data_IF_501859844865
#
_entry.id   IF_501859844865
#
_cell.length_a   1.000
_cell.length_b   1.000
_cell.length_c   1.000
_cell.angle_alpha   90.00
_cell.angle_beta   90.00
_cell.angle_gamma   90.00
#
_symmetry.space_group_name_H-M   'P 1'
#
loop_
_entity.id
_entity.type
_entity.pdbx_description
1 polymer ?
#
# COMPACT_ATOMS: atom_id res chain seq x y z
N UNK A 1 40.96 24.95 -13.85
CA UNK A 1 41.05 26.09 -12.69
C UNK A 1 40.99 27.18 -13.17
N UNK A 2 40.23 28.16 -11.92
CA UNK A 2 40.33 29.69 -12.16
C UNK A 2 41.57 30.35 -12.68
N UNK A 3 41.63 31.49 -12.80
CA UNK A 3 42.79 32.29 -13.40
C UNK A 3 42.73 33.44 -12.36
N UNK A 4 43.70 33.80 -11.71
CA UNK A 4 43.31 34.49 -10.74
C UNK A 4 44.79 35.72 -11.75
N UNK A 5 43.71 36.90 -11.92
CA UNK A 5 44.49 38.11 -12.49
C UNK A 5 45.10 38.92 -12.01
N UNK A 6 44.15 39.47 -10.73
CA UNK A 6 44.83 40.65 -9.68
C UNK A 6 44.32 40.75 -8.26
N UNK A 7 45.19 41.58 -7.51
CA UNK A 7 44.82 41.33 -5.98
C UNK A 7 43.90 41.94 -5.67
N UNK A 8 42.40 40.68 -4.76
CA UNK A 8 41.27 41.23 -4.92
C UNK A 8 40.71 39.97 -3.81
N UNK A 9 39.21 40.08 -3.16
CA UNK A 9 38.26 39.23 -2.81
C UNK A 9 37.78 38.62 -3.86
N UNK A 10 37.91 37.64 -4.24
CA UNK A 10 36.96 36.53 -4.78
C UNK A 10 36.42 35.64 -4.15
N UNK A 11 34.37 35.81 -5.03
CA UNK A 11 33.70 34.72 -4.71
C UNK A 11 33.29 34.02 -5.52
N UNK A 12 33.01 32.71 -5.12
CA UNK A 12 32.91 31.75 -6.07
C UNK A 12 31.74 31.05 -5.05
N UNK A 13 30.90 30.57 -5.91
CA UNK A 13 29.69 29.88 -5.56
C UNK A 13 29.78 28.40 -5.82
N UNK A 14 30.02 27.30 -5.11
CA UNK A 14 30.26 26.09 -5.76
C UNK A 14 29.06 25.38 -5.36
N UNK A 15 27.87 25.79 -6.37
CA UNK A 15 26.80 24.70 -6.02
C UNK A 15 26.48 23.03 -6.23
N UNK A 16 26.87 22.39 -4.59
CA UNK A 16 26.85 20.76 -5.02
C UNK A 16 25.69 20.42 -5.31
N UNK A 17 24.84 19.67 -6.31
CA UNK A 17 23.40 18.79 -6.33
C UNK A 17 23.07 18.73 -4.98
N UNK A 18 22.01 19.40 -4.00
CA UNK A 18 21.56 19.34 -2.89
C UNK A 18 20.15 18.01 -3.07
N UNK A 19 20.32 16.93 -3.00
CA UNK A 19 19.51 15.28 -2.92
C UNK A 19 19.34 15.03 -1.83
N UNK A 20 18.46 14.80 -1.43
CA UNK A 20 17.60 14.05 -0.35
C UNK A 20 16.33 13.47 -0.91
N UNK A 21 16.09 12.20 -0.53
CA UNK A 21 14.83 11.22 -0.76
C UNK A 21 13.79 11.84 0.28
N UNK A 22 12.77 11.99 0.36
CA UNK A 22 11.89 12.62 0.89
C UNK A 22 10.39 11.05 1.12
N UNK A 23 9.79 11.24 2.29
CA UNK A 23 8.59 9.98 2.13
C UNK A 23 7.57 10.62 2.15
N UNK A 24 6.53 10.53 0.66
CA UNK A 24 5.61 10.11 0.08
C UNK A 24 4.59 9.89 1.21
N UNK A 25 3.02 10.25 0.71
CA UNK A 25 1.76 9.84 1.38
C UNK A 25 1.91 7.80 0.86
N UNK A 26 1.39 7.40 1.51
CA UNK A 26 2.09 5.58 2.05
C UNK A 26 0.32 5.14 1.42
N UNK A 27 -0.91 5.89 1.79
CA UNK A 27 -1.74 5.11 1.50
C UNK A 27 -2.99 6.09 1.35
N UNK A 28 -2.65 6.45 -0.41
CA UNK A 28 -3.69 7.68 -0.92
C UNK A 28 -4.65 6.39 -1.81
N UNK A 29 -5.87 6.04 -1.58
CA UNK A 29 -7.12 5.43 -2.57
C UNK A 29 -7.52 5.89 -3.61
N UNK A 30 -7.31 5.36 -4.48
CA UNK A 30 -8.66 5.53 -5.48
C UNK A 30 -9.79 4.35 -5.22
N UNK A 31 -11.16 5.00 -5.36
CA UNK A 31 -12.42 4.14 -5.47
C UNK A 31 -12.96 4.01 -6.88
N UNK A 32 -12.90 3.02 -6.40
CA UNK A 32 -14.02 2.46 -8.36
C UNK A 32 -15.29 2.74 -8.22
N UNK A 33 -15.72 3.34 -8.80
CA UNK A 33 -17.07 4.05 -8.85
C UNK A 33 -18.27 3.87 -10.14
N UNK A 34 -19.28 3.13 -10.09
CA UNK A 34 -20.12 2.85 -10.74
C UNK A 34 -20.70 4.22 -11.97
N UNK A 35 -21.27 4.26 -12.90
CA UNK A 35 -21.64 5.50 -13.28
C UNK A 35 -22.71 5.90 -13.76
N UNK A 36 -23.36 5.04 -12.58
CA UNK A 36 -24.49 5.54 -12.57
C UNK A 36 -25.18 6.69 -11.08
N UNK A 37 -24.25 6.85 -10.63
CA UNK A 37 -24.01 8.45 -9.92
C UNK A 37 -24.23 9.45 -10.68
N UNK A 38 -24.53 10.93 -10.07
CA UNK A 38 -24.50 11.83 -10.50
C UNK A 38 -23.49 12.76 -10.36
N UNK A 39 -23.22 12.11 -8.97
CA UNK A 39 -21.94 12.86 -8.98
C UNK A 39 -20.76 12.85 -9.81
N UNK A 40 -20.03 12.20 -10.89
CA UNK A 40 -18.86 11.75 -11.41
C UNK A 40 -19.72 12.28 -12.91
N UNK A 41 -21.24 12.50 -13.36
CA UNK A 41 -21.50 12.53 -14.92
C UNK A 41 -20.28 13.26 -15.74
N UNK A 42 -19.85 14.17 -15.61
CA UNK A 42 -18.87 15.06 -16.31
C UNK A 42 -17.29 15.45 -16.04
N UNK A 43 -16.97 14.70 -14.96
CA UNK A 43 -15.51 15.02 -14.34
C UNK A 43 -14.73 13.59 -14.66
N UNK A 44 -13.42 13.53 -14.99
CA UNK A 44 -12.63 12.67 -15.22
C UNK A 44 -12.04 12.11 -13.98
N UNK A 45 -12.18 12.71 -13.01
CA UNK A 45 -11.90 12.01 -11.13
C UNK A 45 -12.45 13.14 -10.47
N UNK A 46 -12.45 12.60 -9.43
CA UNK A 46 -12.91 13.39 -8.33
C UNK A 46 -12.26 13.56 -6.88
N UNK A 47 -11.56 14.27 -6.54
CA UNK A 47 -10.70 14.26 -5.34
C UNK A 47 -11.67 14.85 -4.11
N UNK A 48 -11.68 13.85 -3.22
CA UNK A 48 -12.74 14.17 -1.74
C UNK A 48 -11.81 14.21 -0.62
N UNK A 49 -11.62 14.67 0.31
CA UNK A 49 -10.90 15.55 1.09
C UNK A 49 -11.18 14.99 2.36
N UNK A 50 -12.27 15.04 2.99
CA UNK A 50 -13.26 14.08 4.13
C UNK A 50 -14.73 13.87 3.61
N UNK A 51 -14.96 13.28 4.58
CA UNK A 51 -16.60 13.07 4.67
C UNK A 51 -17.48 14.18 4.27
N UNK A 52 -17.38 15.27 5.24
CA UNK A 52 -18.41 16.51 4.58
C UNK A 52 -18.01 17.04 3.61
N UNK A 53 -16.68 16.79 2.98
CA UNK A 53 -16.28 17.45 1.37
C UNK A 53 -17.64 16.28 0.51
N UNK A 54 -17.22 15.41 0.47
CA UNK A 54 -18.08 14.29 -0.07
C UNK A 54 -19.47 14.20 -0.22
N UNK A 55 -20.55 14.95 1.19
CA UNK A 55 -21.69 15.01 1.31
C UNK A 55 -21.90 16.06 0.38
N UNK A 56 -21.13 17.53 0.62
CA UNK A 56 -20.87 18.94 -0.23
C UNK A 56 -20.88 18.33 -1.97
N UNK A 57 -20.06 17.68 -2.11
CA UNK A 57 -19.88 17.52 -3.38
C UNK A 57 -21.34 16.58 -4.16
N UNK A 58 -21.28 15.94 -3.42
CA UNK A 58 -23.25 15.18 -3.58
C UNK A 58 -24.36 15.97 -3.51
N UNK A 59 -24.17 16.58 -2.90
CA UNK A 59 -25.41 17.35 -2.87
C UNK A 59 -26.57 16.65 -2.70
N UNK A 60 -26.49 15.52 -1.65
CA UNK A 60 -27.74 14.60 -1.02
C UNK A 60 -26.97 14.28 0.24
N UNK A 61 -28.21 13.82 1.14
CA UNK A 61 -27.80 13.37 2.59
C UNK A 61 -27.42 12.07 2.04
N UNK A 62 -26.78 11.22 3.06
CA UNK A 62 -26.31 10.03 2.96
C UNK A 62 -27.27 9.34 2.55
N UNK A 63 -27.21 7.96 2.05
CA UNK A 63 -28.13 7.10 1.68
C UNK A 63 -27.33 5.85 2.21
N UNK A 64 -28.25 5.36 2.70
CA UNK A 64 -27.31 3.82 3.66
C UNK A 64 -27.83 2.58 2.41
N UNK A 65 -28.53 2.66 0.96
CA UNK A 65 -28.96 1.79 -0.17
C UNK A 65 -27.82 2.09 -1.01
N UNK A 66 -26.64 3.35 -1.02
CA UNK A 66 -25.83 3.29 -2.25
C UNK A 66 -24.49 2.97 -2.03
N UNK A 67 -23.87 2.37 -2.51
CA UNK A 67 -22.88 0.94 -2.45
C UNK A 67 -21.59 2.57 -1.45
N UNK A 68 -21.19 3.53 -2.70
CA UNK A 68 -20.47 4.32 -2.75
C UNK A 68 -20.12 5.16 -0.95
N UNK A 69 -21.73 5.32 -0.98
CA UNK A 69 -21.94 6.36 0.04
C UNK A 69 -21.54 5.26 1.40
N UNK A 70 -22.26 4.58 1.24
CA UNK A 70 -21.47 3.16 2.82
C UNK A 70 -20.41 3.28 2.85
N UNK A 71 -19.45 2.54 1.50
CA UNK A 71 -17.61 2.62 1.42
C UNK A 71 -17.19 3.67 2.11
N UNK A 72 -17.45 4.72 1.31
CA UNK A 72 -16.93 6.15 1.71
C UNK A 72 -16.87 6.64 3.40
N UNK A 73 -18.04 5.97 3.80
CA UNK A 73 -18.74 6.02 5.45
C UNK A 73 -17.63 5.52 6.14
N UNK A 74 -18.00 4.09 5.96
CA UNK A 74 -16.86 3.68 6.33
C UNK A 74 -15.51 3.19 6.39
N UNK A 75 -14.92 3.91 5.45
CA UNK A 75 -13.02 4.62 5.12
C UNK A 75 -13.02 5.54 6.10
N UNK A 76 -13.55 6.83 5.93
CA UNK A 76 -13.18 7.76 6.59
C UNK A 76 -13.38 7.88 8.32
N UNK A 77 -14.20 6.36 8.92
CA UNK A 77 -14.69 6.36 9.82
C UNK A 77 -13.71 5.16 10.41
N UNK A 78 -12.95 4.48 9.11
CA UNK A 78 -11.90 3.41 10.00
C UNK A 78 -10.18 4.64 9.96
N UNK A 79 -10.24 5.83 9.45
CA UNK A 79 -9.16 6.78 9.86
C UNK A 79 -8.25 6.89 7.87
N UNK A 80 -9.27 7.10 7.12
CA UNK A 80 -9.26 7.04 5.22
C UNK A 80 -8.59 8.51 5.87
N UNK A 81 -7.52 9.01 4.45
CA UNK A 81 -6.93 10.26 4.59
C UNK A 81 -8.47 10.93 3.55
N UNK A 82 -7.98 12.05 2.50
CA UNK A 82 -8.22 11.88 1.16
C UNK A 82 -8.42 10.96 0.22
N UNK A 83 -9.14 10.85 -0.69
CA UNK A 83 -9.34 9.87 -1.70
C UNK A 83 -9.21 10.58 -2.92
N UNK A 84 -9.74 9.39 -4.30
CA UNK A 84 -9.95 10.13 -5.09
C UNK A 84 -11.51 8.54 -5.71
N UNK A 85 -12.04 9.38 -6.36
CA UNK A 85 -13.15 8.64 -6.83
C UNK A 85 -13.14 8.72 -8.74
N UNK A 86 -12.97 7.39 -9.21
CA UNK A 86 -12.37 7.12 -10.91
C UNK A 86 -13.49 6.35 -11.24
N UNK A 87 -14.43 6.44 -12.19
CA UNK A 87 -15.01 5.49 -13.35
C UNK A 87 -14.33 4.47 -13.21
N UNK A 88 -15.13 2.81 -13.17
CA UNK A 88 -14.49 1.93 -13.59
C UNK A 88 -13.69 1.52 -14.82
N UNK A 89 -15.27 2.16 -15.71
CA UNK A 89 -14.34 1.85 -16.98
C UNK A 89 -13.01 2.80 -17.33
N UNK A 90 -12.70 4.31 -16.63
CA UNK A 90 -11.28 4.87 -16.94
C UNK A 90 -10.63 4.89 -16.03
N UNK A 91 -10.98 3.93 -15.32
CA UNK A 91 -9.79 3.94 -13.93
C UNK A 91 -8.26 3.41 -14.87
N UNK A 92 -7.76 3.00 -15.74
CA UNK A 92 -6.97 2.36 -16.74
C UNK A 92 -6.22 3.72 -17.28
N UNK A 93 -7.18 4.81 -17.73
CA UNK A 93 -6.24 6.26 -18.05
C UNK A 93 -6.52 6.98 -17.35
N UNK A 94 -7.02 7.35 -16.14
CA UNK A 94 -6.78 8.32 -14.77
C UNK A 94 -5.95 7.82 -13.96
N UNK A 95 -5.73 7.14 -13.55
CA UNK A 95 -5.08 6.65 -12.22
C UNK A 95 -3.08 6.97 -12.56
N UNK A 96 -3.08 6.41 -13.79
CA UNK A 96 -2.06 6.76 -14.13
C UNK A 96 -1.25 8.55 -14.21
N UNK A 97 -2.39 9.48 -14.35
CA UNK A 97 -2.04 10.56 -14.12
C UNK A 97 -2.36 11.51 -12.94
N UNK A 98 -2.31 10.35 -11.63
CA UNK A 98 -2.67 10.95 -10.39
C UNK A 98 -1.51 10.45 -10.00
N UNK A 99 -0.55 11.73 -9.00
CA UNK A 99 0.96 11.09 -9.04
C UNK A 99 1.44 10.83 -7.53
N UNK A 100 0.17 10.36 -6.34
CA UNK A 100 0.29 10.69 -5.41
C UNK A 100 -0.19 9.14 -5.31
N UNK A 101 -1.36 8.49 -6.11
CA UNK A 101 -1.86 7.83 -5.87
C UNK A 101 -1.21 6.18 -5.52
N UNK A 102 -1.56 5.42 -4.38
CA UNK A 102 -0.98 4.45 -3.91
C UNK A 102 -2.04 3.25 -3.96
N UNK A 103 -3.15 3.16 -3.62
CA UNK A 103 -4.21 2.14 -3.67
C UNK A 103 -5.06 2.23 -4.40
N UNK A 104 -5.60 1.16 -5.08
CA UNK A 104 -6.88 0.66 -5.87
C UNK A 104 -7.93 -0.02 -5.17
N UNK A 105 -8.66 0.22 -5.13
CA UNK A 105 -10.01 -0.11 -3.96
C UNK A 105 -10.98 -0.42 -4.89
N UNK A 106 -11.69 -1.94 -4.66
CA UNK A 106 -12.32 -2.14 -5.82
C UNK A 106 -14.17 -1.79 -5.24
N UNK A 107 -14.32 -1.48 -3.78
CA UNK A 107 -15.46 -0.58 -3.20
C UNK A 107 -16.66 -1.27 -3.83
N UNK A 108 -16.81 -3.08 -4.36
CA UNK A 108 -17.71 -3.77 -4.43
C UNK A 108 -17.89 -3.64 -5.80
N UNK A 109 -16.95 -3.20 -7.20
CA UNK A 109 -16.12 -3.13 -8.07
C UNK A 109 -15.59 -4.03 -8.69
N UNK A 110 -16.12 -4.53 -10.01
CA UNK A 110 -14.76 -6.13 -10.31
C UNK A 110 -13.63 -4.73 -11.29
N UNK A 111 -12.65 -5.14 -10.68
CA UNK A 111 -11.26 -4.17 -10.89
C UNK A 111 -10.45 -5.16 -11.36
N UNK A 112 -10.70 -6.63 -11.36
CA UNK A 112 -9.72 -8.06 -11.42
C UNK A 112 -8.53 -7.19 -12.79
N UNK A 113 -9.19 -7.10 -13.74
CA UNK A 113 -8.45 -7.11 -14.72
C UNK A 113 -7.26 -5.62 -14.75
N UNK A 114 -8.41 -4.43 -14.71
CA UNK A 114 -7.15 -3.25 -14.52
C UNK A 114 -6.56 -2.96 -13.23
N UNK A 115 -6.58 -3.61 -12.27
CA UNK A 115 -5.89 -4.02 -11.46
C UNK A 115 -4.71 -4.95 -12.21
N UNK A 116 -5.13 -5.87 -12.50
CA UNK A 116 -3.59 -6.51 -13.08
C UNK A 116 -2.75 -6.04 -14.17
N UNK A 117 -3.12 -4.76 -14.95
CA UNK A 117 -2.63 -3.98 -15.81
C UNK A 117 -1.91 -2.68 -15.12
N UNK A 118 -2.36 -1.94 -13.99
CA UNK A 118 -1.76 -1.39 -13.16
C UNK A 118 -0.85 -1.22 -12.51
N UNK A 119 -1.10 -2.58 -11.31
CA UNK A 119 -0.69 -2.88 -10.29
C UNK A 119 0.60 -3.73 -10.65
N UNK A 120 1.75 -3.28 -11.60
CA UNK A 120 2.88 -3.69 -11.79
C UNK A 120 3.92 -3.02 -11.31
N UNK A 121 4.65 -4.02 -11.47
CA UNK A 121 6.84 -3.71 -10.84
C UNK A 121 6.82 -2.24 -11.47
N UNK A 122 7.42 -1.65 -10.47
CA UNK A 122 8.04 0.12 -10.81
C UNK A 122 6.74 0.78 -10.60
N UNK A 123 5.56 0.70 -10.40
CA UNK A 123 4.54 1.50 -10.75
C UNK A 123 3.83 1.71 -9.35
N UNK A 124 4.19 1.06 -7.99
CA UNK A 124 3.93 1.59 -6.76
C UNK A 124 2.62 1.03 -6.36
N UNK A 125 1.33 1.17 -7.23
CA UNK A 125 0.13 0.90 -6.86
C UNK A 125 0.15 -0.67 -6.13
N UNK A 126 -1.19 -0.89 -5.40
CA UNK A 126 -1.47 -1.80 -4.87
C UNK A 126 -2.75 -2.17 -5.04
N UNK A 127 -3.72 -3.30 -5.58
CA UNK A 127 -4.91 -3.28 -5.23
C UNK A 127 -5.99 -4.15 -4.18
N UNK A 128 -6.77 -3.73 -3.43
CA UNK A 128 -7.24 -4.00 -2.35
C UNK A 128 -8.66 -4.86 -3.61
N UNK A 129 -8.92 -5.75 -3.03
CA UNK A 129 -10.26 -6.10 -3.40
C UNK A 129 -11.37 -6.75 -2.57
N UNK A 130 -12.58 -7.11 -2.72
CA UNK A 130 -13.96 -7.90 -2.14
C UNK A 130 -13.70 -9.11 -2.38
N UNK A 131 -13.82 -9.73 -1.18
CA UNK A 131 -14.13 -11.03 -1.47
C UNK A 131 -15.51 -11.54 -1.72
N UNK A 132 -15.57 -12.98 -1.80
CA UNK A 132 -17.21 -13.30 -2.41
C UNK A 132 -18.28 -12.44 -1.38
N UNK A 133 -19.76 -12.22 -1.80
CA UNK A 133 -20.68 -11.92 -1.40
C UNK A 133 -21.13 -12.42 -0.44
N UNK A 134 -21.22 -13.93 -1.36
CA UNK A 134 -21.88 -15.05 -0.65
C UNK A 134 -21.72 -15.65 0.84
N UNK A 135 -22.11 -16.65 1.15
CA UNK A 135 -20.86 -17.19 2.51
C UNK A 135 -20.06 -18.05 1.79
N UNK A 136 -19.17 -18.50 2.06
CA UNK A 136 -17.85 -19.39 1.67
C UNK A 136 -17.75 -20.77 2.48
N UNK A 137 -17.96 -21.66 1.64
CA UNK A 137 -18.05 -22.82 2.19
C UNK A 137 -16.34 -23.63 2.15
N UNK A 138 -16.19 -23.67 3.44
CA UNK A 138 -14.64 -24.46 3.73
C UNK A 138 -14.45 -25.52 2.44
N UNK A 139 -14.86 -25.93 1.69
CA UNK A 139 -14.95 -27.00 0.78
C UNK A 139 -14.46 -26.09 -0.51
N UNK A 140 -14.71 -24.69 -0.65
CA UNK A 140 -14.69 -24.88 -2.20
C UNK A 140 -13.70 -23.63 -2.27
N UNK A 141 -12.73 -23.42 -1.33
CA UNK A 141 -11.74 -22.78 -1.90
C UNK A 141 -11.28 -22.00 -3.00
N UNK A 142 -10.79 -23.36 -3.76
CA UNK A 142 -10.20 -22.81 -5.55
C UNK A 142 -11.35 -22.21 -6.13
N UNK A 143 -12.48 -22.28 -6.02
CA UNK A 143 -13.68 -21.47 -7.02
C UNK A 143 -13.74 -20.37 -5.96
N UNK A 144 -14.09 -19.59 -5.15
CA UNK A 144 -14.06 -18.34 -4.50
C UNK A 144 -12.87 -17.81 -5.04
N UNK A 145 -11.52 -18.11 -5.06
CA UNK A 145 -10.40 -17.40 -5.65
C UNK A 145 -10.28 -17.03 -6.94
N UNK A 146 -10.74 -18.52 -7.86
CA UNK A 146 -11.07 -18.37 -9.01
C UNK A 146 -10.72 -16.91 -10.13
N UNK A 147 -11.60 -16.26 -9.83
CA UNK A 147 -11.69 -14.75 -10.15
C UNK A 147 -10.22 -13.99 -10.22
N UNK A 148 -9.66 -13.99 -8.92
CA UNK A 148 -8.16 -13.10 -8.76
C UNK A 148 -6.97 -14.00 -9.27
N UNK A 149 -6.11 -13.22 -9.86
CA UNK A 149 -5.33 -13.64 -10.49
C UNK A 149 -4.48 -13.90 -9.72
N UNK A 150 -3.13 -14.51 -9.23
CA UNK A 150 -2.15 -14.51 -8.64
C UNK A 150 -0.92 -12.99 -8.55
N UNK A 151 -0.63 -12.73 -7.34
CA UNK A 151 0.16 -11.00 -7.66
C UNK A 151 0.33 -10.95 -6.17
N UNK A 152 1.47 -10.21 -6.40
CA UNK A 152 2.08 -9.99 -4.93
C UNK A 152 1.57 -8.32 -4.45
N UNK A 153 1.17 -7.37 -6.21
CA UNK A 153 0.42 -6.24 -5.68
C UNK A 153 -1.18 -5.65 -5.45
N UNK A 154 -1.76 -7.16 -4.87
CA UNK A 154 -2.87 -7.23 -4.36
C UNK A 154 -3.79 -8.07 -3.23
N UNK A 155 -4.96 -7.58 -2.32
CA UNK A 155 -5.01 -8.58 -1.03
C UNK A 155 -6.42 -8.41 -1.01
N UNK A 156 -7.09 -10.23 -1.03
CA UNK A 156 -8.45 -10.04 -0.72
C UNK A 156 -9.36 -9.99 0.52
N UNK A 157 -10.29 -9.47 0.84
CA UNK A 157 -10.58 -9.42 1.89
C UNK A 157 -11.97 -10.11 1.77
N UNK A 158 -12.81 -10.83 2.81
CA UNK A 158 -13.30 -11.29 3.50
C UNK A 158 -14.30 -11.45 5.15
N UNK A 159 -15.45 -11.31 5.05
CA UNK A 159 -16.35 -11.09 4.45
C UNK A 159 -16.66 -9.77 4.23
N UNK A 160 -17.76 -9.69 3.42
CA UNK A 160 -18.37 -8.29 3.37
C UNK A 160 -19.53 -8.23 4.87
N UNK A 161 -19.10 -6.61 5.06
CA UNK A 161 -19.86 -6.21 6.07
C UNK A 161 -21.22 -5.54 6.53
N UNK A 162 -21.47 -5.77 7.74
CA UNK A 162 -22.95 -5.24 8.30
C UNK A 162 -22.80 -3.44 9.15
N UNK A 163 -23.47 -2.96 9.34
CA UNK A 163 -23.61 -1.99 10.16
C UNK A 163 -24.72 -1.29 10.33
N UNK A 164 -25.31 -0.67 11.49
CA UNK A 164 -26.24 -0.17 12.19
C UNK A 164 -25.47 1.48 12.73
N UNK A 165 -25.94 2.14 11.77
CA UNK A 165 -26.04 3.80 11.99
C UNK A 165 -27.35 4.62 12.49
N UNK A 166 -27.12 4.35 13.72
CA UNK A 166 -27.92 5.44 14.30
C UNK A 166 -29.87 4.31 13.91
N UNK A 167 -30.61 5.14 13.89
CA UNK A 167 -31.84 4.63 13.78
C UNK A 167 -32.17 3.57 12.49
N UNK A 168 -31.43 3.46 11.62
CA UNK A 168 -30.85 2.90 10.48
C UNK A 168 -29.87 1.98 10.24
N UNK A 169 -30.63 0.53 9.95
CA UNK A 169 -29.60 -0.47 9.77
C UNK A 169 -28.99 -0.17 8.28
N UNK A 170 -27.41 0.04 7.85
CA UNK A 170 -26.71 -0.13 6.50
C UNK A 170 -28.39 -0.82 5.75
N UNK A 171 -28.58 -0.42 4.57
CA UNK A 171 -29.72 -1.41 3.85
C UNK A 171 -28.95 -2.34 2.78
N UNK A 172 -27.55 -2.08 2.83
CA UNK A 172 -26.54 -3.12 1.46
C UNK A 172 -25.50 -3.16 2.62
N UNK A 173 -25.07 -3.88 2.02
CA UNK A 173 -23.71 -4.59 2.56
C UNK A 173 -22.27 -4.20 2.73
N UNK A 174 -21.23 -3.75 3.04
CA UNK A 174 -20.71 -2.91 2.85
C UNK A 174 -18.95 -3.45 2.54
N UNK A 175 -18.74 -3.37 1.08
CA UNK A 175 -17.56 -4.03 0.87
C UNK A 175 -16.32 -3.80 1.51
N UNK A 176 -15.58 -4.88 2.04
CA UNK A 176 -14.75 -4.93 2.95
C UNK A 176 -13.71 -4.32 2.15
N UNK A 177 -13.11 -3.80 0.84
CA UNK A 177 -12.24 -3.25 0.46
C UNK A 177 -11.84 -1.95 0.79
N UNK A 178 -12.95 -1.11 1.11
CA UNK A 178 -12.91 0.35 1.27
C UNK A 178 -13.10 0.47 2.65
N UNK A 179 -13.19 -0.44 3.46
CA UNK A 179 -12.77 -0.42 4.99
C UNK A 179 -11.26 -0.94 5.13
N UNK A 180 -10.91 -1.74 4.60
CA UNK A 180 -9.24 -2.07 4.63
C UNK A 180 -8.27 -0.67 3.89
N UNK A 181 -9.04 0.05 2.82
CA UNK A 181 -7.92 0.92 2.60
C UNK A 181 -8.06 2.15 3.62
N UNK A 182 -8.95 2.41 4.74
CA UNK A 182 -8.66 2.89 5.76
C UNK A 182 -7.95 2.74 6.70
N UNK A 183 -8.35 1.75 7.23
CA UNK A 183 -7.23 0.75 8.21
C UNK A 183 -6.07 0.80 7.31
N UNK A 184 -5.52 0.91 6.08
CA UNK A 184 -4.28 0.95 5.82
C UNK A 184 -3.77 1.98 5.86
N UNK A 185 -3.88 3.58 6.01
CA UNK A 185 -3.84 4.57 6.10
C UNK A 185 -3.86 4.58 7.45
N UNK A 186 -4.79 4.66 8.29
CA UNK A 186 -4.82 4.52 9.83
C UNK A 186 -3.57 3.64 10.29
N UNK A 187 -3.21 2.56 9.96
CA UNK A 187 -1.94 1.93 10.21
C UNK A 187 -0.68 2.45 9.83
N UNK A 188 -0.32 2.99 8.67
CA UNK A 188 0.90 3.29 7.86
C UNK A 188 1.20 4.77 9.36
N UNK A 189 0.07 5.62 9.35
CA UNK A 189 -0.19 6.81 10.21
C UNK A 189 0.77 6.58 11.36
N UNK A 190 0.10 5.53 12.04
CA UNK A 190 0.70 5.35 13.58
C UNK A 190 1.62 4.53 14.07
N UNK A 191 1.77 3.54 12.60
CA UNK A 191 2.78 2.53 13.22
C UNK A 191 3.80 2.16 12.02
N UNK A 192 3.98 2.99 10.49
CA UNK A 192 4.64 2.89 9.47
C UNK A 192 4.03 1.72 8.81
N UNK A 193 4.20 1.54 7.29
CA UNK A 193 3.66 0.65 6.73
C UNK A 193 4.09 -0.48 6.39
N UNK A 194 5.16 -0.66 7.12
CA UNK A 194 6.00 -1.99 7.48
C UNK A 194 5.01 -2.65 8.49
N UNK A 195 4.12 -2.29 9.22
CA UNK A 195 3.46 -2.84 10.19
C UNK A 195 2.04 -3.49 9.12
N UNK A 196 2.19 -4.79 9.50
CA UNK A 196 0.94 -5.39 8.64
C UNK A 196 -0.23 -5.07 9.38
N UNK A 197 -1.29 -4.40 8.37
CA UNK A 197 -2.93 -4.23 8.86
C UNK A 197 -3.54 -5.42 9.20
N UNK A 198 -3.21 -6.08 9.43
CA UNK A 198 -4.49 -7.01 10.79
C UNK A 198 -3.66 -7.19 12.36
N UNK A 199 -4.75 -8.14 13.01
CA UNK A 199 -5.11 -7.29 14.14
C UNK A 199 -5.50 -6.15 14.67
N UNK A 200 -6.19 -5.04 13.89
CA UNK A 200 -6.57 -4.48 14.15
C UNK A 200 -8.26 -4.08 13.96
N UNK A 201 -8.64 -3.26 15.47
CA UNK A 201 -10.18 -3.53 15.49
C UNK A 201 -10.58 -2.30 14.41
N UNK A 202 -11.34 -3.01 14.03
CA UNK A 202 -12.69 -1.91 13.37
C UNK A 202 -13.83 -1.28 13.86
N UNK A 203 -13.46 -0.13 13.07
CA UNK A 203 -14.27 1.27 13.70
C UNK A 203 -15.79 1.09 13.37
N UNK A 204 -17.10 1.83 13.98
CA UNK A 204 -18.37 2.48 13.40
C UNK A 204 -19.45 1.62 13.35
N UNK A 205 -18.88 0.04 14.35
CA UNK A 205 -19.99 -0.52 14.25
C UNK A 205 -20.27 -1.59 13.36
N UNK A 206 -19.01 -1.90 12.82
CA UNK A 206 -19.16 -2.68 11.12
C UNK A 206 -19.14 -4.11 12.30
N UNK A 207 -19.53 -4.53 11.67
CA UNK A 207 -19.44 -6.43 11.69
C UNK A 207 -19.35 -7.47 10.22
N UNK A 208 -19.16 -8.58 10.74
CA UNK A 208 -18.76 -9.70 9.64
C UNK A 208 -20.27 -10.14 9.50
N UNK A 209 -20.94 -9.70 7.76
CA UNK A 209 -21.95 -10.37 7.87
C UNK A 209 -21.61 -12.14 7.52
N UNK A 210 -21.06 -12.77 7.93
CA UNK A 210 -20.78 -14.47 8.11
C UNK A 210 -19.64 -14.14 9.13
N UNK A 211 -20.34 -15.38 9.84
CA UNK A 211 -19.17 -15.83 10.93
C UNK A 211 -17.65 -16.40 10.06
N UNK A 212 -16.82 -16.13 10.62
CA UNK A 212 -15.39 -16.84 9.52
C UNK A 212 -14.64 -18.01 11.22
N UNK A 213 -14.74 -19.52 11.07
CA UNK A 213 -14.10 -20.23 11.82
C UNK A 213 -12.69 -20.46 11.54
N UNK A 214 -11.90 -20.97 12.83
CA UNK A 214 -10.62 -21.12 12.10
C UNK A 214 -10.29 -21.91 11.20
N UNK A 215 -10.98 -23.14 11.04
CA UNK A 215 -11.23 -24.46 10.31
C UNK A 215 -11.27 -23.71 8.85
N UNK A 216 -12.30 -22.93 8.42
CA UNK A 216 -12.74 -22.05 7.60
C UNK A 216 -11.28 -21.21 6.91
N UNK A 217 -10.92 -20.30 7.96
CA UNK A 217 -9.66 -19.74 7.50
C UNK A 217 -8.27 -20.54 7.13
N UNK A 218 -8.42 -21.79 7.73
CA UNK A 218 -6.95 -22.87 7.34
C UNK A 218 -7.28 -23.10 5.67
N UNK A 219 -8.10 -23.33 5.52
CA UNK A 219 -8.49 -23.22 3.85
C UNK A 219 -7.85 -22.65 3.32
N UNK A 220 -8.52 -21.27 3.29
CA UNK A 220 -8.07 -20.29 2.56
C UNK A 220 -6.87 -19.67 2.98
N UNK A 221 -6.35 -20.29 3.55
CA UNK A 221 -4.96 -19.30 3.93
C UNK A 221 -4.18 -20.08 3.46
N UNK A 222 -4.25 -20.74 2.85
CA UNK A 222 -3.10 -21.87 1.26
C UNK A 222 -3.10 -21.30 0.13
N UNK A 223 -1.94 -21.19 -0.67
CA UNK A 223 -1.98 -20.74 -1.67
C UNK A 223 -2.16 -19.15 -1.78
N UNK A 224 -2.87 -18.97 -2.90
CA UNK A 224 -3.82 -17.53 -2.98
C UNK A 224 -4.80 -17.41 -1.64
N UNK A 225 -4.42 -16.20 -0.77
CA UNK A 225 -4.64 -16.34 0.46
C UNK A 225 -6.16 -15.72 0.16
N UNK A 226 -7.21 -15.63 1.20
CA UNK A 226 -7.74 -14.73 1.25
C UNK A 226 -7.96 -14.60 2.95
N UNK A 227 -7.79 -13.21 3.06
CA UNK A 227 -7.56 -12.43 4.37
C UNK A 227 -9.23 -12.24 4.89
N UNK A 228 -9.23 -12.91 6.58
CA UNK A 228 -9.94 -12.74 6.83
C UNK A 228 -10.59 -11.55 7.98
N UNK A 229 -12.20 -11.26 8.30
CA UNK A 229 -12.25 -10.17 9.06
C UNK A 229 -13.33 -10.92 9.96
N UNK A 230 -12.86 -10.92 11.22
CA UNK A 230 -13.44 -11.97 12.14
C UNK A 230 -13.59 -11.08 13.91
N UNK A 231 -14.64 -11.66 14.32
CA UNK A 231 -15.28 -11.54 15.40
C UNK A 231 -15.10 -11.94 16.64
N UNK A 232 -14.44 -11.68 18.31
CA UNK A 232 -13.83 -12.46 19.39
C UNK A 232 -14.48 -11.55 20.34
N UNK A 233 -14.86 -12.97 20.92
CA UNK A 233 -15.56 -11.99 22.27
C UNK A 233 -15.18 -10.94 22.71
N UNK A 234 -13.97 -11.06 23.03
CA UNK A 234 -12.97 -9.80 23.87
C UNK A 234 -12.72 -8.53 23.17
N UNK A 235 -12.20 -9.09 22.00
CA UNK A 235 -11.79 -7.81 21.20
C UNK A 235 -12.35 -7.21 19.96
N UNK A 236 -13.82 -7.89 20.10
CA UNK A 236 -14.88 -7.34 18.95
C UNK A 236 -14.24 -7.72 17.55
N UNK A 237 -14.33 -6.83 16.59
CA UNK A 237 -14.43 -7.04 14.99
C UNK A 237 -13.09 -6.68 14.42
N UNK A 238 -12.02 -8.05 14.60
CA UNK A 238 -10.54 -7.78 14.23
C UNK A 238 -10.75 -8.21 12.42
N UNK A 239 -9.19 -7.26 12.20
CA UNK A 239 -9.05 -7.89 10.77
C UNK A 239 -7.66 -8.88 11.13
N UNK A 240 -7.84 -10.11 10.54
CA UNK A 240 -7.22 -11.04 10.39
C UNK A 240 -6.34 -11.91 10.10
N UNK A 241 -6.00 -11.29 8.77
CA UNK A 241 -4.83 -11.56 7.61
C UNK A 241 -4.62 -10.57 6.88
N UNK A 242 -3.44 -10.89 6.69
CA UNK A 242 -1.97 -9.72 5.99
C UNK A 242 -0.96 -10.55 4.78
N UNK A 243 -1.95 -11.26 4.29
CA UNK A 243 -1.35 -12.29 3.11
C UNK A 243 -1.83 -11.58 1.61
N UNK A 244 -0.97 -11.25 1.01
CA UNK A 244 -1.36 -11.01 -0.72
C UNK A 244 -1.94 -12.26 -1.45
N UNK A 245 -2.26 -12.05 -2.39
CA UNK A 245 -3.01 -12.95 -3.44
C UNK A 245 -1.38 -13.61 -4.05
N UNK A 246 -0.25 -13.59 -3.81
CA UNK A 246 0.77 -14.32 -4.04
C UNK A 246 1.42 -15.26 -3.15
N UNK A 247 1.91 -16.28 -3.05
CA UNK A 247 2.51 -17.53 -2.09
C UNK A 247 3.90 -18.24 -2.38
N UNK A 248 4.65 -16.65 -2.27
CA UNK A 248 5.85 -16.80 -2.42
C UNK A 248 7.07 -16.17 -1.64
N UNK A 249 7.72 -16.91 -1.04
CA UNK A 249 8.14 -16.30 0.11
C UNK A 249 8.60 -15.19 0.72
N UNK A 250 9.15 -14.54 -1.08
CA UNK A 250 9.24 -13.29 -1.09
C UNK A 250 8.31 -12.20 -0.79
N UNK A 251 6.69 -12.55 -1.44
CA UNK A 251 6.05 -11.85 -1.72
C UNK A 251 4.53 -11.79 -0.76
N UNK A 252 4.96 -12.89 0.17
CA UNK A 252 3.38 -13.52 0.84
C UNK A 252 2.76 -12.21 1.64
N UNK A 253 3.18 -11.52 2.47
CA UNK A 253 2.59 -10.30 3.04
C UNK A 253 2.87 -8.96 2.58
N UNK A 254 1.75 -8.64 2.82
CA UNK A 254 1.43 -6.85 2.46
C UNK A 254 2.25 -6.06 3.13
N UNK A 255 2.57 -6.11 4.57
CA UNK A 255 3.49 -5.05 4.64
C UNK A 255 4.65 -5.14 4.10
N UNK A 256 5.07 -6.41 3.94
CA UNK A 256 6.41 -6.61 2.84
C UNK A 256 6.54 -6.22 1.20
N UNK A 257 5.44 -6.19 0.89
CA UNK A 257 4.85 -5.66 -0.50
C UNK A 257 5.22 -4.01 -0.40
N UNK A 258 4.03 -3.56 0.16
CA UNK A 258 3.99 -2.03 0.79
C UNK A 258 4.89 -1.70 1.30
N UNK A 259 5.80 -1.83 1.54
CA UNK A 259 7.28 -1.13 2.50
C UNK A 259 7.70 -0.92 0.84
N UNK A 260 8.20 -2.08 -0.06
CA UNK A 260 9.33 -2.00 -1.33
C UNK A 260 8.51 -0.63 -2.42
N UNK A 261 7.24 -1.30 -1.97
CA UNK A 261 6.29 -0.25 -2.84
C UNK A 261 6.62 1.40 -2.82
N UNK A 262 6.82 2.01 -1.41
CA UNK A 262 6.53 3.06 -0.50
C UNK A 262 8.40 3.28 -0.98
N UNK A 263 9.34 2.33 -0.92
CA UNK A 263 10.88 2.55 -1.03
C UNK A 263 10.90 3.17 -2.41
N UNK A 264 10.41 2.15 -3.16
CA UNK A 264 10.78 2.07 -5.02
C UNK A 264 10.07 3.84 -4.92
N UNK A 265 8.78 3.89 -4.78
CA UNK A 265 8.63 5.23 -5.29
C UNK A 265 9.07 6.45 -4.35
N UNK A 266 9.58 6.61 -3.50
CA UNK A 266 10.26 7.40 -2.60
C UNK A 266 11.73 8.04 -3.25
N UNK A 267 12.54 6.77 -3.55
CA UNK A 267 14.01 6.80 -4.21
C UNK A 267 13.47 7.37 -5.54
N UNK A 268 12.19 6.45 -6.32
CA UNK A 268 12.39 7.26 -7.68
C UNK A 268 12.27 8.39 -7.96
N UNK A 269 10.97 9.07 -7.13
CA UNK A 269 10.39 10.50 -6.70
C UNK A 269 12.16 11.39 -6.81
N UNK A 270 13.14 11.12 -5.31
CA UNK A 270 14.11 11.90 -6.01
C UNK A 270 14.72 11.87 -6.46
N UNK A 271 15.64 10.76 -7.56
CA UNK A 271 16.44 10.00 -8.57
C UNK A 271 15.74 11.73 -9.75
N UNK A 272 14.31 11.64 -9.84
CA UNK A 272 13.95 12.85 -10.69
C UNK A 272 15.07 13.83 -10.89
N UNK A 273 15.08 14.43 -9.91
CA UNK A 273 16.13 15.26 -9.54
C UNK A 273 17.71 15.14 -10.16
N UNK A 274 17.99 14.22 -10.64
CA UNK A 274 19.61 13.54 -11.06
C UNK A 274 19.37 13.21 -12.54
N UNK A 275 18.16 13.23 -13.30
CA UNK A 275 17.98 13.49 -14.74
C UNK A 275 18.85 14.68 -15.34
N UNK A 276 19.62 13.99 -16.73
CA UNK A 276 20.65 14.93 -16.95
C UNK A 276 21.78 15.43 -16.07
N UNK A 277 21.57 15.27 -14.95
CA UNK A 277 23.49 15.36 -14.38
C UNK A 277 24.43 14.77 -14.87
N UNK A 278 25.64 15.02 -14.75
CA UNK A 278 26.65 14.46 -15.22
C UNK A 278 27.04 13.23 -14.93
N UNK A 279 27.08 11.51 -15.88
CA UNK A 279 27.07 10.46 -15.10
C UNK A 279 28.69 10.19 -14.80
N UNK A 280 28.86 10.82 -13.67
CA UNK A 280 30.43 10.98 -12.66
C UNK A 280 30.47 10.45 -11.35
N UNK A 281 31.98 10.03 -10.51
CA UNK A 281 31.83 9.55 -9.15
C UNK A 281 31.08 10.79 -8.95
N UNK A 282 31.24 12.28 -8.54
CA UNK A 282 30.32 13.01 -7.80
C UNK A 282 28.65 12.86 -7.41
N UNK A 283 28.46 13.02 -8.65
CA UNK A 283 26.61 12.49 -8.77
C UNK A 283 26.67 11.02 -8.51
N UNK A 284 27.28 9.75 -8.76
CA UNK A 284 26.99 8.67 -7.73
C UNK A 284 26.73 8.56 -6.72
N UNK A 285 27.75 9.46 -5.55
CA UNK A 285 28.51 9.64 -4.17
C UNK A 285 27.35 10.47 -3.80
N UNK A 286 26.77 11.63 -4.79
CA UNK A 286 25.17 12.03 -4.09
C UNK A 286 24.22 11.18 -3.97
N UNK A 287 23.69 10.69 -5.09
CA UNK A 287 22.55 9.54 -4.92
C UNK A 287 22.96 8.63 -4.26
N UNK A 288 24.15 7.86 -3.54
CA UNK A 288 24.21 6.82 -2.85
C UNK A 288 23.99 7.59 -1.44
N UNK A 289 24.44 9.02 -1.12
CA UNK A 289 23.95 9.29 0.23
C UNK A 289 22.81 9.82 0.30
N UNK A 290 21.73 10.11 -0.48
CA UNK A 290 20.43 9.99 -0.58
C UNK A 290 19.57 9.06 -0.20
N UNK A 291 20.53 8.08 -0.73
CA UNK A 291 19.47 7.00 -0.89
C UNK A 291 19.92 6.04 0.88
N UNK A 292 21.58 6.05 1.08
CA UNK A 292 21.55 5.46 2.20
C UNK A 292 20.98 6.30 3.60
N UNK A 293 20.94 7.87 3.38
CA UNK A 293 20.36 8.47 4.46
C UNK A 293 18.78 8.08 4.80
N UNK A 294 18.27 7.77 3.91
CA UNK A 294 16.46 7.20 3.72
C UNK A 294 16.29 6.54 4.37
N UNK A 295 17.12 4.87 4.05
CA UNK A 295 17.19 3.88 4.31
C UNK A 295 17.89 3.91 6.04
N UNK A 296 18.45 4.56 6.22
CA UNK A 296 19.31 4.50 7.61
C UNK A 296 17.96 5.04 8.62
N UNK A 297 16.99 6.19 8.18
CA UNK A 297 16.41 6.77 9.02
C UNK A 297 15.18 5.56 8.84
N UNK A 298 14.82 4.70 8.06
CA UNK A 298 13.66 3.46 7.74
C UNK A 298 13.97 2.41 8.85
N UNK A 299 15.55 2.42 8.81
CA UNK A 299 15.88 1.28 9.64
C UNK A 299 15.44 1.83 11.42
N UNK A 300 16.33 2.73 11.64
CA UNK A 300 15.74 3.45 13.08
C UNK A 300 14.54 3.85 13.42
N UNK A 301 13.42 3.44 12.40
CA UNK A 301 12.19 3.61 12.41
C UNK A 301 11.87 2.29 12.95
N UNK A 302 12.47 1.39 12.82
CA UNK A 302 12.02 0.13 12.87
C UNK A 302 11.50 -0.78 11.57
N UNK A 303 11.41 -0.28 10.65
CA UNK A 303 10.68 -0.81 9.39
C UNK A 303 11.56 -1.73 8.73
N UNK A 304 13.20 -1.65 8.84
CA UNK A 304 13.78 -2.85 8.18
C UNK A 304 14.63 -3.59 9.65
N UNK A 305 14.70 -4.96 9.29
CA UNK A 305 15.40 -5.79 10.33
C UNK A 305 16.35 -6.07 9.74
N UNK A 306 17.11 -6.08 11.54
CA UNK A 306 19.19 -6.23 11.35
C UNK A 306 19.33 -5.13 12.79
N UNK A 307 19.90 -5.94 13.73
CA UNK A 307 21.00 -5.75 14.69
C UNK A 307 21.43 -4.13 14.31
N UNK A 308 22.49 -4.17 12.96
CA UNK A 308 23.08 -3.15 12.28
C UNK A 308 22.49 -2.65 11.17
N UNK A 309 23.01 -1.36 10.26
CA UNK A 309 22.10 -0.75 9.57
C UNK A 309 23.15 -1.70 8.34
N UNK A 310 23.88 -1.99 8.25
CA UNK A 310 24.52 -3.29 7.22
C UNK A 310 23.96 -4.16 6.77
N UNK A 311 23.40 -5.38 7.88
CA UNK A 311 22.26 -5.95 7.76
C UNK A 311 20.87 -5.64 7.57
N UNK A 312 20.82 -4.67 7.41
CA UNK A 312 19.19 -4.35 7.48
C UNK A 312 19.00 -3.87 5.46
N UNK A 313 20.17 -3.03 5.16
CA UNK A 313 20.05 -2.98 3.86
C UNK A 313 21.60 -2.60 3.13
N UNK A 314 21.72 -2.31 1.83
CA UNK A 314 22.73 -2.04 1.16
C UNK A 314 22.36 -1.10 -0.20
N UNK A 315 23.51 0.23 -0.15
CA UNK A 315 23.41 0.76 -1.53
C UNK A 315 24.59 0.71 -2.25
N UNK A 316 24.57 0.05 -3.36
CA UNK A 316 25.84 0.25 -3.85
C UNK A 316 25.52 0.90 -5.58
N UNK A 317 26.89 1.71 -5.89
CA UNK A 317 26.43 2.36 -7.13
C UNK A 317 28.21 2.47 -7.41
N UNK A 318 28.72 2.11 -8.76
CA UNK A 318 30.06 2.62 -9.25
C UNK A 318 30.36 1.49 -9.92
N UNK A 319 31.29 2.44 -11.01
CA UNK A 319 32.33 1.72 -12.45
C UNK A 319 33.20 0.42 -11.77
N UNK A 320 32.49 -0.78 -12.37
CA UNK A 320 33.16 -2.12 -11.92
C UNK A 320 32.44 -2.68 -10.37
N UNK A 321 31.46 -2.35 -10.01
CA UNK A 321 30.58 -2.58 -8.95
C UNK A 321 29.44 -2.81 -9.56
N UNK A 322 28.61 -2.06 -10.37
CA UNK A 322 27.63 -2.15 -10.74
C UNK A 322 27.52 -1.82 -12.28
N UNK A 323 28.43 -1.36 -12.47
CA UNK A 323 28.46 -0.37 -13.88
C UNK A 323 29.55 -0.68 -14.58
N UNK A 324 29.42 -0.94 -15.86
CA UNK A 324 30.64 -1.26 -16.90
C UNK A 324 31.10 0.49 -18.06
N UNK A 325 31.92 0.18 -18.61
CA UNK A 325 32.33 1.05 -19.40
C UNK A 325 31.14 1.14 -20.55
N UNK A 326 30.68 0.49 -20.85
CA UNK A 326 30.07 0.44 -21.77
C UNK A 326 28.62 1.16 -21.05
N UNK A 327 28.07 1.07 -20.51
CA UNK A 327 27.05 1.34 -19.47
C UNK A 327 26.92 2.83 -19.17
N UNK A 328 27.93 3.18 -19.08
CA UNK A 328 28.17 4.67 -18.37
C UNK A 328 28.44 5.48 -19.60
N UNK A 329 28.94 5.14 -21.11
CA UNK A 329 28.63 5.78 -22.94
C UNK A 329 27.29 5.66 -22.91
N UNK A 330 26.37 4.91 -22.52
CA UNK A 330 25.34 4.91 -22.66
C UNK A 330 24.13 5.63 -22.34
N UNK A 331 24.76 6.44 -21.32
CA UNK A 331 24.22 7.31 -20.40
C UNK A 331 23.69 6.52 -18.81
N UNK A 332 23.94 5.34 -18.90
CA UNK A 332 23.10 4.35 -17.96
C UNK A 332 23.48 4.52 -16.51
N UNK A 333 23.14 4.69 -15.35
CA UNK A 333 23.36 5.10 -14.51
C UNK A 333 22.52 3.29 -13.23
N UNK A 334 23.10 2.55 -12.98
CA UNK A 334 22.63 1.30 -12.25
C UNK A 334 23.09 1.85 -10.68
N UNK A 335 21.94 2.12 -10.09
CA UNK A 335 22.15 1.43 -8.53
C UNK A 335 21.01 0.54 -8.07
N UNK A 336 21.74 -0.79 -7.29
CA UNK A 336 21.36 -1.78 -6.29
C UNK A 336 21.01 -1.39 -5.22
N UNK A 337 20.35 -1.95 -4.82
CA UNK A 337 19.68 -1.43 -3.42
C UNK A 337 19.10 -2.58 -2.75
N UNK A 338 19.31 -3.08 -1.46
CA UNK A 338 18.59 -4.25 -0.94
C UNK A 338 18.50 -4.18 0.29
N UNK A 339 17.29 -4.46 0.46
CA UNK A 339 16.40 -4.25 1.97
C UNK A 339 15.47 -5.44 2.60
N UNK A 340 15.79 -5.55 3.71
CA UNK A 340 15.46 -6.46 4.73
C UNK A 340 13.89 -6.01 5.41
N UNK A 341 12.88 -6.48 4.95
CA UNK A 341 11.55 -6.54 5.04
C UNK A 341 11.63 -7.20 6.71
N UNK A 342 10.99 -6.57 7.59
CA UNK A 342 9.96 -7.25 8.61
C UNK A 342 9.49 -7.98 8.22
N UNK A 343 9.04 -9.63 8.56
CA UNK A 343 8.37 -10.05 8.68
C UNK A 343 6.93 -9.99 9.82
N UNK A 344 5.40 -10.12 9.40
CA UNK A 344 4.74 -10.42 10.91
C UNK A 344 5.22 -11.84 10.97
N UNK A 345 5.02 -11.70 12.44
CA UNK A 345 4.83 -13.59 13.39
C UNK A 345 3.25 -13.48 13.25
N UNK A 346 3.30 -14.32 12.27
CA UNK A 346 1.80 -15.06 11.96
C UNK A 346 1.02 -16.38 12.81
N UNK A 347 1.63 -17.08 13.31
CA UNK A 347 1.77 -18.05 14.82
C UNK A 347 2.72 -17.67 15.27
N UNK A 348 2.45 -18.37 16.71
CA UNK A 348 2.54 -17.94 17.82
C UNK A 348 2.55 -19.87 18.54
N UNK A 349 3.45 -20.19 18.44
CA UNK A 349 3.66 -21.64 19.12
C UNK A 349 3.91 -21.97 20.27
N UNK A 350 2.83 -22.23 21.05
CA UNK A 350 3.40 -22.40 22.85
C UNK A 350 3.68 -23.80 23.12
N UNK A 351 4.76 -24.00 23.72
CA UNK A 351 4.84 -25.64 23.72
C UNK A 351 5.16 -25.82 25.39
N UNK A 352 4.43 -26.15 25.86
CA UNK A 352 4.47 -26.90 27.61
C UNK A 352 5.24 -28.22 27.69
N UNK A 353 6.28 -27.71 29.33
CA UNK A 353 6.94 -29.10 28.81
C UNK A 353 6.48 -29.24 30.28
N UNK A 354 6.23 -30.53 31.40
CA UNK A 354 6.27 -30.53 32.51
C UNK A 354 7.81 -31.34 32.90
N UNK A 355 8.55 -31.35 31.86
CA UNK A 355 9.81 -31.93 32.50
C UNK A 355 10.97 -30.80 33.05
N UNK A 356 11.38 -30.16 34.17
CA UNK A 356 11.93 -28.82 34.28
C UNK A 356 13.35 -29.19 33.84
N UNK A 357 14.23 -30.49 34.01
CA UNK A 357 15.45 -30.97 33.57
C UNK A 357 15.65 -30.13 32.24
N UNK A 358 16.37 -29.48 31.74
CA UNK A 358 17.06 -29.22 30.62
C UNK A 358 18.42 -29.85 30.91
#
# INVERSE_FOLDING_TARGET
MPTYSYPGVYIEEDASPALSVRSSATAVPVFAVTNNGSLISDKSYIRVSSWMNYLTLKGEPFNPKNILDVSLRAYFINGGGYCYLVKTQELETQVPKLDDVTLLVAAGEEINEVAGKLCQPGKGLFAIFDGPQSDTDIKEPEKALKPYSPTAYGAVYYPWLTAEWGENKAAIDIPPSAVMAGIYASVDNSRGVWKAPANVPIQGGLQPKYPVTDDLQTQYNQGKALNMIRTFPKSGTLVWGARTLEDSDNWRYIPVRRLFNSAEQNIKNAMSAMVFEPNSQPTWKAVHRAIDNYLHTLWQQGGLMGNKAEQAYFVQIGKGLTMTDDDIKQGKMIVKVGLAAVRPAEFIILQFTQNIAQ
#
